data_IF_628539010800
#
_entry.id   IF_628539010800
#
_cell.length_a   1.000
_cell.length_b   1.000
_cell.length_c   1.000
_cell.angle_alpha   90.00
_cell.angle_beta   90.00
_cell.angle_gamma   90.00
#
_symmetry.space_group_name_H-M   'P 1'
#
loop_
_entity.id
_entity.type
_entity.pdbx_description
1 polymer ?
#
# COMPACT_ATOMS: atom_id res chain seq x y z
N UNK A 1 32.06 -23.34 -2.94
CA UNK A 1 31.97 -22.57 -4.45
C UNK A 1 31.71 -22.23 -4.79
N UNK A 2 29.99 -21.95 -4.58
CA UNK A 2 28.65 -21.37 -5.52
C UNK A 2 28.11 -20.36 -4.96
N UNK A 3 28.13 -20.37 -3.62
CA UNK A 3 27.56 -18.81 -2.82
C UNK A 3 28.18 -17.51 -3.01
N UNK A 4 29.31 -17.56 -3.78
CA UNK A 4 29.95 -16.33 -3.98
C UNK A 4 29.82 -16.17 -4.67
N UNK A 5 29.37 -16.34 -6.33
CA UNK A 5 29.23 -16.27 -7.26
C UNK A 5 27.71 -15.50 -7.56
N UNK A 6 27.22 -16.25 -6.80
CA UNK A 6 25.60 -15.04 -6.37
C UNK A 6 25.46 -14.12 -5.82
N UNK A 7 26.37 -13.86 -4.57
CA UNK A 7 26.57 -12.47 -3.72
C UNK A 7 26.77 -11.74 -4.96
N UNK A 8 28.08 -11.99 -5.80
CA UNK A 8 28.77 -10.92 -6.86
C UNK A 8 27.37 -10.57 -7.51
N UNK A 9 26.26 -12.13 -8.27
CA UNK A 9 25.49 -11.16 -9.01
C UNK A 9 24.66 -9.87 -8.83
N UNK A 10 23.99 -10.42 -7.48
CA UNK A 10 23.07 -9.61 -6.72
C UNK A 10 23.94 -8.32 -6.42
N UNK A 11 25.21 -7.97 -6.21
CA UNK A 11 25.83 -6.98 -5.98
C UNK A 11 25.91 -6.02 -7.10
N UNK A 12 26.20 -6.75 -8.33
CA UNK A 12 26.29 -6.19 -9.54
C UNK A 12 24.57 -5.63 -10.17
N UNK A 13 23.47 -6.10 -9.99
CA UNK A 13 21.89 -5.99 -10.25
C UNK A 13 21.99 -4.62 -9.56
N UNK A 14 22.40 -4.77 -8.19
CA UNK A 14 22.01 -3.43 -7.34
C UNK A 14 22.61 -1.86 -7.35
N UNK A 15 23.76 -2.16 -8.42
CA UNK A 15 25.06 -1.07 -8.72
C UNK A 15 24.11 -0.71 -10.41
N UNK A 16 23.53 -0.94 -11.44
CA UNK A 16 22.95 -1.20 -12.34
C UNK A 16 21.40 -0.28 -12.43
N UNK A 17 20.98 -0.54 -11.41
CA UNK A 17 19.40 0.20 -11.18
C UNK A 17 19.62 1.75 -10.82
N UNK A 18 20.99 1.88 -10.23
CA UNK A 18 21.48 3.29 -9.85
C UNK A 18 21.99 4.63 -11.30
N UNK A 19 21.23 4.16 -12.41
CA UNK A 19 21.33 4.80 -13.47
C UNK A 19 19.82 4.98 -14.39
N UNK A 20 18.68 5.18 -13.41
CA UNK A 20 17.68 5.63 -13.35
C UNK A 20 17.61 7.24 -14.09
N UNK A 21 18.13 7.97 -14.96
CA UNK A 21 18.02 8.92 -15.80
C UNK A 21 16.22 10.01 -15.10
N UNK A 22 16.49 10.54 -14.07
CA UNK A 22 15.55 11.31 -14.17
C UNK A 22 14.65 11.97 -15.00
N UNK A 23 13.92 11.87 -15.57
CA UNK A 23 13.34 12.85 -16.84
C UNK A 23 11.96 13.65 -15.82
N UNK A 24 12.27 14.61 -15.72
CA UNK A 24 11.33 16.06 -15.09
C UNK A 24 10.69 15.73 -16.16
N UNK A 25 9.41 16.28 -14.92
CA UNK A 25 8.15 16.60 -15.34
C UNK A 25 8.08 18.08 -14.79
N UNK A 26 8.24 18.72 -16.15
CA UNK A 26 7.89 20.20 -16.58
C UNK A 26 6.85 19.97 -16.99
N UNK A 27 5.86 20.55 -16.65
CA UNK A 27 4.69 20.97 -17.14
C UNK A 27 4.56 22.41 -16.49
N UNK A 28 5.09 23.73 -17.17
CA UNK A 28 4.90 24.94 -16.63
C UNK A 28 3.24 25.71 -16.81
N UNK A 29 2.36 25.12 -16.43
CA UNK A 29 1.24 25.86 -16.06
C UNK A 29 0.91 27.42 -15.88
N UNK A 30 0.93 28.38 -17.28
CA UNK A 30 0.81 29.24 -16.87
C UNK A 30 -1.07 29.52 -16.63
N UNK A 31 -1.45 30.09 -15.50
CA UNK A 31 -2.41 30.30 -15.53
C UNK A 31 -3.24 31.20 -16.60
N UNK A 32 -4.85 30.64 -16.62
CA UNK A 32 -5.26 31.55 -17.59
C UNK A 32 -6.62 31.38 -17.01
N UNK A 33 -7.02 31.99 -16.03
CA UNK A 33 -8.19 32.28 -15.34
C UNK A 33 -9.30 32.57 -16.76
N UNK A 34 -10.65 31.90 -16.83
CA UNK A 34 -12.11 32.04 -16.95
C UNK A 34 -13.16 30.76 -16.02
N UNK A 35 -13.85 31.12 -15.67
CA UNK A 35 -14.55 30.96 -15.20
C UNK A 35 -16.18 30.97 -16.23
N UNK A 36 -16.76 29.68 -16.34
CA UNK A 36 -18.10 29.39 -16.66
C UNK A 36 -18.89 28.05 -16.39
N UNK A 37 -19.71 28.30 -15.66
CA UNK A 37 -20.38 27.10 -16.03
C UNK A 37 -20.29 25.30 -16.40
N UNK A 38 -20.57 24.57 -15.27
CA UNK A 38 -21.45 23.31 -14.78
C UNK A 38 -22.83 23.65 -16.14
N UNK A 39 -22.22 22.40 -16.96
CA UNK A 39 -23.30 21.86 -17.56
C UNK A 39 -23.35 20.64 -18.24
N UNK A 40 -23.52 19.42 -17.37
CA UNK A 40 -23.99 17.99 -17.77
C UNK A 40 -23.48 18.01 -19.26
N UNK A 41 -22.42 16.92 -19.58
CA UNK A 41 -22.09 15.90 -20.60
C UNK A 41 -22.10 14.72 -19.97
N UNK A 42 -23.16 13.72 -20.31
CA UNK A 42 -23.14 12.53 -20.76
C UNK A 42 -22.18 11.82 -21.17
N UNK A 43 -21.04 10.74 -20.52
CA UNK A 43 -20.25 9.91 -21.48
C UNK A 43 -20.24 9.89 -22.65
N UNK A 44 -19.34 10.93 -23.43
CA UNK A 44 -19.22 10.21 -24.53
C UNK A 44 -18.57 9.35 -25.24
N UNK A 45 -19.25 8.32 -25.27
CA UNK A 45 -18.64 6.54 -26.28
C UNK A 45 -18.44 7.38 -27.23
N UNK A 46 -16.69 7.73 -27.00
CA UNK A 46 -16.06 7.62 -28.31
C UNK A 46 -15.92 6.27 -28.99
N UNK A 47 -16.50 6.17 -29.92
CA UNK A 47 -16.19 5.51 -30.88
C UNK A 47 -15.80 5.72 -31.83
N UNK A 48 -14.33 5.39 -32.48
CA UNK A 48 -13.31 5.62 -33.10
C UNK A 48 -13.64 4.96 -34.06
N UNK A 49 -13.92 5.42 -35.36
CA UNK A 49 -13.98 5.01 -36.84
C UNK A 49 -12.83 5.99 -37.38
N UNK A 50 -12.04 5.44 -37.79
CA UNK A 50 -11.16 6.01 -39.13
C UNK A 50 -11.54 6.16 -40.35
N UNK A 51 -12.99 7.23 -40.21
CA UNK A 51 -13.11 7.75 -41.54
C UNK A 51 -12.53 8.89 -42.03
N UNK A 52 -11.31 8.62 -42.44
CA UNK A 52 -10.56 9.11 -43.19
C UNK A 52 -11.75 9.29 -44.91
N UNK A 53 -11.94 10.21 -45.18
CA UNK A 53 -12.84 10.31 -46.61
C UNK A 53 -14.11 10.20 -46.43
N UNK A 54 -15.01 11.65 -45.91
CA UNK A 54 -16.20 11.40 -45.88
C UNK A 54 -17.05 12.01 -47.21
N UNK A 55 -16.87 10.51 -48.07
CA UNK A 55 -17.80 10.69 -49.57
C UNK A 55 -18.88 9.74 -49.22
N UNK A 56 -20.06 10.53 -48.92
CA UNK A 56 -21.08 10.15 -48.42
C UNK A 56 -22.15 8.54 -49.94
N UNK A 57 -21.69 8.64 -50.47
CA UNK A 57 -21.97 7.83 -51.47
C UNK A 57 -20.70 6.72 -51.69
N UNK A 58 -19.47 6.94 -51.35
CA UNK A 58 -18.33 6.05 -51.43
C UNK A 58 -19.11 4.81 -50.01
N UNK A 59 -19.46 5.86 -48.70
CA UNK A 59 -19.98 5.06 -47.57
C UNK A 59 -20.79 3.83 -48.09
N UNK A 60 -22.08 4.50 -48.66
CA UNK A 60 -22.92 3.66 -49.36
C UNK A 60 -22.53 2.45 -49.95
N UNK A 61 -21.53 2.28 -51.32
CA UNK A 61 -20.73 1.49 -51.85
C UNK A 61 -20.27 0.48 -50.92
N UNK A 62 -19.39 1.14 -50.41
CA UNK A 62 -18.33 0.21 -49.03
C UNK A 62 -19.39 -0.27 -47.89
N UNK A 63 -20.22 0.36 -47.30
CA UNK A 63 -21.36 -0.25 -46.78
C UNK A 63 -22.13 -1.60 -47.51
N UNK A 64 -22.56 -1.23 -48.57
CA UNK A 64 -23.41 -1.96 -49.48
C UNK A 64 -22.52 -3.12 -49.91
N UNK A 65 -21.01 -2.82 -50.20
CA UNK A 65 -20.02 -4.52 -50.47
C UNK A 65 -20.06 -4.73 -49.70
N UNK A 66 -19.81 -4.20 -48.09
CA UNK A 66 -19.29 -5.18 -47.29
C UNK A 66 -20.38 -5.63 -46.42
N UNK A 67 -21.82 -5.15 -46.74
CA UNK A 67 -22.94 -6.15 -46.05
C UNK A 67 -23.45 -7.27 -47.43
N UNK A 68 -23.36 -6.95 -48.89
CA UNK A 68 -22.96 -8.51 -49.52
C UNK A 68 -21.81 -9.21 -49.55
N UNK A 69 -20.56 -9.00 -49.09
CA UNK A 69 -19.00 -9.69 -48.58
C UNK A 69 -19.62 -10.05 -47.34
N UNK A 70 -20.23 -9.26 -46.09
CA UNK A 70 -20.36 -10.05 -44.83
C UNK A 70 -21.51 -10.94 -45.08
N UNK A 71 -21.98 -11.03 -45.95
CA UNK A 71 -22.92 -12.36 -46.32
C UNK A 71 -22.09 -13.11 -47.75
N UNK A 72 -21.03 -12.84 -48.00
CA UNK A 72 -20.61 -13.24 -49.11
C UNK A 72 -19.02 -14.04 -48.88
N UNK A 73 -18.45 -13.54 -47.09
CA UNK A 73 -17.35 -14.52 -47.14
C UNK A 73 -17.62 -15.73 -46.18
N UNK A 74 -18.04 -16.47 -47.32
CA UNK A 74 -18.10 -18.12 -47.26
C UNK A 74 -16.30 -18.09 -47.18
N UNK A 75 -16.37 -19.58 -46.55
CA UNK A 75 -15.52 -20.09 -45.98
C UNK A 75 -14.48 -19.91 -47.35
N UNK A 76 -14.48 -19.98 -48.62
CA UNK A 76 -13.88 -20.14 -49.79
C UNK A 76 -12.85 -18.50 -49.62
N UNK A 77 -13.87 -17.48 -49.75
CA UNK A 77 -13.07 -16.12 -49.41
C UNK A 77 -12.37 -15.82 -48.39
N UNK A 78 -12.51 -16.41 -47.34
CA UNK A 78 -11.30 -16.56 -46.34
C UNK A 78 -10.16 -17.26 -46.29
N UNK A 79 -10.53 -18.48 -46.85
CA UNK A 79 -9.76 -19.86 -46.92
C UNK A 79 -8.48 -19.01 -47.99
N UNK A 80 -9.01 -18.77 -49.54
CA UNK A 80 -8.51 -18.04 -50.17
C UNK A 80 -7.53 -16.87 -49.89
N UNK A 81 -7.94 -15.83 -48.92
CA UNK A 81 -7.78 -14.19 -48.38
C UNK A 81 -6.30 -15.30 -47.22
N UNK A 82 -6.27 -16.04 -46.29
CA UNK A 82 -5.21 -16.10 -45.42
C UNK A 82 -4.12 -16.86 -45.85
N UNK A 83 -3.95 -17.75 -47.21
CA UNK A 83 -3.22 -18.20 -48.17
C UNK A 83 -2.43 -17.74 -49.22
N UNK A 84 -3.10 -16.16 -49.16
CA UNK A 84 -2.49 -15.45 -49.92
C UNK A 84 -2.16 -13.93 -50.17
N UNK A 85 -2.75 -13.40 -48.58
CA UNK A 85 -1.91 -12.36 -48.28
C UNK A 85 -1.10 -12.00 -47.76
N UNK A 86 -0.16 -13.03 -48.33
CA UNK A 86 1.10 -13.20 -48.12
C UNK A 86 1.56 -12.74 -49.45
N UNK A 87 1.06 -12.84 -50.70
CA UNK A 87 1.36 -12.84 -51.49
C UNK A 87 1.42 -11.48 -51.98
N UNK A 88 0.10 -10.46 -51.08
CA UNK A 88 -0.32 -9.02 -51.19
C UNK A 88 1.39 -8.09 -50.75
N UNK A 89 1.97 -8.99 -49.59
CA UNK A 89 2.62 -8.24 -48.39
C UNK A 89 3.93 -8.13 -49.44
N UNK A 90 4.36 -8.86 -50.26
CA UNK A 90 5.67 -9.18 -50.78
C UNK A 90 5.90 -8.55 -52.08
N UNK A 91 4.57 -7.50 -52.12
CA UNK A 91 4.57 -6.96 -53.79
C UNK A 91 4.18 -8.09 -54.68
N UNK A 92 3.36 -7.46 -55.38
CA UNK A 92 2.38 -8.27 -56.83
C UNK A 92 3.73 -8.34 -57.99
N UNK A 93 4.31 -7.96 -57.72
CA UNK A 93 5.57 -8.18 -58.85
C UNK A 93 5.89 -9.76 -59.26
N UNK A 94 5.19 -10.03 -58.94
CA UNK A 94 5.21 -11.98 -59.21
C UNK A 94 4.11 -11.84 -59.76
N UNK A 95 3.92 -12.10 -61.37
CA UNK A 95 3.01 -12.57 -62.14
C UNK A 95 2.18 -13.67 -62.04
N UNK A 96 2.80 -14.55 -61.44
CA UNK A 96 2.45 -16.00 -61.25
C UNK A 96 1.62 -15.85 -59.29
N UNK A 97 1.48 -14.72 -58.29
CA UNK A 97 0.85 -14.87 -57.43
C UNK A 97 -0.32 -13.96 -57.70
N UNK A 98 -0.53 -12.92 -58.74
CA UNK A 98 -1.26 -12.21 -58.99
C UNK A 98 -2.45 -12.85 -59.67
N UNK A 99 -1.64 -13.89 -61.12
CA UNK A 99 -2.61 -15.19 -61.47
C UNK A 99 -3.18 -15.62 -60.61
N UNK A 100 -2.89 -16.35 -59.64
CA UNK A 100 -2.84 -17.20 -58.79
C UNK A 100 -4.31 -17.02 -57.97
N UNK A 101 -4.43 -15.55 -57.28
CA UNK A 101 -5.09 -14.89 -56.42
C UNK A 101 -6.02 -14.74 -57.37
N UNK A 102 -6.27 -14.10 -58.97
CA UNK A 102 -7.37 -13.81 -59.66
C UNK A 102 -7.99 -14.91 -60.02
N UNK A 103 -7.14 -16.69 -60.05
CA UNK A 103 -8.07 -17.74 -60.30
C UNK A 103 -8.61 -18.56 -59.00
N UNK A 104 -7.94 -18.12 -57.85
CA UNK A 104 -8.89 -18.30 -56.76
C UNK A 104 -10.00 -17.52 -55.99
N UNK A 105 -9.75 -15.82 -56.75
CA UNK A 105 -11.35 -14.82 -56.82
C UNK A 105 -12.47 -15.42 -57.93
N UNK A 106 -11.89 -16.19 -58.91
CA UNK A 106 -12.61 -16.19 -60.12
C UNK A 106 -13.44 -17.90 -59.46
N UNK A 107 -12.65 -18.27 -59.00
CA UNK A 107 -13.37 -19.61 -58.42
C UNK A 107 -14.15 -19.63 -57.07
N UNK A 108 -13.86 -18.96 -56.05
CA UNK A 108 -15.33 -18.41 -55.58
C UNK A 108 -16.27 -17.38 -55.89
N UNK A 109 -16.19 -16.73 -57.08
CA UNK A 109 -17.10 -16.21 -57.91
C UNK A 109 -17.88 -16.89 -58.28
N UNK A 110 -17.08 -18.04 -59.21
CA UNK A 110 -18.18 -19.22 -59.93
C UNK A 110 -19.29 -20.21 -59.04
N UNK A 111 -18.13 -20.36 -58.04
CA UNK A 111 -19.11 -21.06 -56.75
C UNK A 111 -20.24 -20.60 -55.98
N UNK A 112 -20.05 -19.10 -56.10
CA UNK A 112 -21.20 -18.27 -55.48
C UNK A 112 -21.94 -17.69 -56.50
N UNK A 113 -22.04 -18.12 -57.60
CA UNK A 113 -22.63 -17.74 -58.48
C UNK A 113 -23.81 -19.00 -59.02
N UNK A 114 -23.54 -19.94 -58.36
CA UNK A 114 -24.19 -21.43 -58.45
C UNK A 114 -23.44 -21.98 -60.00
N UNK A 115 -22.25 -21.53 -60.57
CA UNK A 115 -21.73 -22.01 -61.48
C UNK A 115 -20.67 -22.85 -61.15
N UNK A 116 -20.26 -23.97 -62.45
CA UNK A 116 -19.29 -25.33 -61.77
C UNK A 116 -17.76 -24.62 -61.62
N UNK A 117 -17.38 -24.65 -60.62
CA UNK A 117 -15.79 -24.38 -59.92
C UNK A 117 -14.60 -24.32 -61.34
N UNK A 118 -13.92 -23.23 -61.01
CA UNK A 118 -12.69 -23.48 -62.19
C UNK A 118 -11.93 -25.37 -61.59
N UNK A 119 -11.57 -25.62 -63.22
CA UNK A 119 -10.98 -26.88 -62.47
C UNK A 119 -9.83 -26.75 -61.79
N UNK A 120 -9.22 -27.93 -61.35
CA UNK A 120 -8.10 -28.06 -59.89
C UNK A 120 -6.65 -27.55 -60.88
N UNK A 121 -5.86 -26.52 -60.29
CA UNK A 121 -4.67 -25.90 -60.82
C UNK A 121 -3.80 -26.72 -59.48
N UNK A 122 -2.42 -27.17 -59.98
CA UNK A 122 -1.40 -27.50 -58.95
C UNK A 122 -0.96 -26.16 -58.58
N UNK A 123 -0.69 -26.22 -57.04
CA UNK A 123 0.42 -24.61 -56.72
C UNK A 123 1.30 -24.44 -57.32
N UNK A 124 2.02 -26.10 -57.39
CA UNK A 124 3.24 -25.99 -58.36
C UNK A 124 3.34 -25.96 -59.55
N UNK A 125 2.47 -25.84 -60.31
CA UNK A 125 2.20 -25.64 -61.60
C UNK A 125 2.76 -24.45 -62.06
N UNK A 126 3.13 -23.98 -63.99
CA UNK A 126 2.53 -22.35 -63.69
C UNK A 126 1.29 -22.30 -64.23
N UNK A 127 0.65 -21.08 -63.62
CA UNK A 127 -0.43 -20.47 -64.23
C UNK A 127 -0.79 -20.73 -65.38
N UNK A 128 0.07 -19.89 -66.62
CA UNK A 128 -0.35 -20.55 -68.24
C UNK A 128 -0.38 -21.94 -68.73
N UNK A 129 -0.59 -22.65 -67.79
CA UNK A 129 -0.72 -24.07 -67.90
C UNK A 129 -2.62 -24.36 -67.07
N UNK A 130 -2.26 -23.52 -66.34
CA UNK A 130 -4.09 -23.53 -65.76
C UNK A 130 -4.88 -23.31 -66.74
N UNK A 131 -4.53 -21.76 -67.18
CA UNK A 131 -5.15 -20.93 -67.89
C UNK A 131 -5.21 -21.45 -69.64
N UNK A 132 -5.04 -22.23 -69.67
CA UNK A 132 -5.04 -22.93 -71.38
C UNK A 132 -6.46 -24.35 -71.08
N UNK A 133 -6.37 -24.37 -70.16
CA UNK A 133 -7.79 -25.19 -69.69
C UNK A 133 -9.26 -24.75 -69.41
N UNK A 134 -9.00 -23.31 -69.24
CA UNK A 134 -10.20 -22.73 -69.47
C UNK A 134 -11.09 -22.38 -70.92
N UNK A 135 -12.17 -22.67 -70.75
CA UNK A 135 -13.14 -21.77 -71.63
C UNK A 135 -13.26 -20.50 -71.32
N UNK A 136 -13.73 -19.85 -72.78
CA UNK A 136 -13.76 -18.66 -72.88
C UNK A 136 -14.70 -18.01 -72.19
N UNK A 137 -15.91 -18.38 -71.36
CA UNK A 137 -15.94 -17.83 -70.17
C UNK A 137 -15.75 -17.76 -69.09
N UNK A 138 -14.91 -18.81 -68.70
CA UNK A 138 -14.02 -18.98 -67.12
C UNK A 138 -12.74 -18.05 -67.63
N UNK A 139 -12.44 -17.88 -69.12
CA UNK A 139 -11.16 -17.05 -69.45
C UNK A 139 -11.56 -15.35 -68.97
N UNK A 140 -12.39 -15.21 -69.52
CA UNK A 140 -13.04 -13.63 -69.40
C UNK A 140 -13.30 -13.51 -67.83
N UNK A 141 -14.36 -14.41 -67.20
CA UNK A 141 -14.27 -14.08 -65.63
C UNK A 141 -13.21 -14.23 -65.12
N UNK A 142 -11.83 -14.75 -65.21
CA UNK A 142 -10.45 -14.84 -65.45
C UNK A 142 -10.16 -13.33 -64.89
N UNK A 143 -10.19 -13.29 -66.29
CA UNK A 143 -9.53 -11.97 -66.55
C UNK A 143 -10.00 -10.63 -66.11
N UNK A 144 -11.58 -10.55 -65.57
CA UNK A 144 -11.97 -9.10 -65.17
C UNK A 144 -11.70 -9.24 -63.28
N UNK A 145 -11.20 -10.30 -62.93
CA UNK A 145 -10.26 -10.49 -61.56
C UNK A 145 -9.03 -10.48 -61.61
N UNK A 146 -8.39 -10.67 -62.80
CA UNK A 146 -6.84 -10.35 -62.50
C UNK A 146 -6.47 -8.97 -62.93
N UNK A 147 -7.26 -8.57 -63.67
CA UNK A 147 -7.34 -6.80 -63.79
C UNK A 147 -7.76 -6.24 -62.39
N UNK A 148 -8.50 -6.08 -62.07
CA UNK A 148 -8.86 -5.64 -60.40
C UNK A 148 -7.83 -6.46 -59.19
N UNK A 149 -7.06 -7.15 -59.00
CA UNK A 149 -6.03 -7.73 -58.03
C UNK A 149 -5.38 -6.54 -57.27
N UNK A 150 -5.21 -5.76 -58.10
CA UNK A 150 -4.29 -4.63 -57.43
C UNK A 150 -4.93 -4.12 -56.67
N UNK A 151 -5.98 -3.37 -57.10
CA UNK A 151 -7.26 -2.80 -55.95
C UNK A 151 -7.56 -3.84 -54.95
N UNK A 152 -8.18 -4.93 -55.38
CA UNK A 152 -8.64 -5.59 -54.46
C UNK A 152 -7.67 -5.87 -53.35
N UNK A 153 -6.47 -6.09 -53.59
CA UNK A 153 -4.91 -6.50 -52.36
C UNK A 153 -5.06 -5.23 -51.29
N UNK A 154 -4.98 -4.22 -52.19
CA UNK A 154 -5.06 -2.50 -51.80
C UNK A 154 -6.28 -2.89 -50.10
N UNK A 155 -7.51 -2.71 -51.36
CA UNK A 155 -8.44 -2.32 -50.21
C UNK A 155 -8.75 -2.99 -48.98
N UNK A 156 -7.90 -5.02 -49.21
CA UNK A 156 -8.23 -5.68 -48.65
C UNK A 156 -6.97 -5.79 -47.42
N UNK A 157 -5.47 -4.97 -47.64
CA UNK A 157 -4.59 -4.77 -46.66
C UNK A 157 -5.32 -3.62 -46.00
N UNK A 158 -6.18 -2.49 -46.74
CA UNK A 158 -6.52 -1.42 -45.56
C UNK A 158 -7.56 -1.93 -45.09
N UNK A 159 -8.46 -2.79 -45.25
CA UNK A 159 -9.42 -3.04 -44.08
C UNK A 159 -8.79 -4.40 -43.21
N UNK A 160 -7.87 -5.02 -43.24
CA UNK A 160 -7.63 -5.46 -41.93
C UNK A 160 -6.53 -5.18 -41.18
N UNK A 161 -5.54 -4.06 -41.93
CA UNK A 161 -5.38 -2.71 -40.76
C UNK A 161 -5.88 -2.08 -40.24
N UNK A 162 -7.35 -1.53 -40.78
CA UNK A 162 -8.26 -0.80 -40.09
C UNK A 162 -8.79 -1.73 -38.86
N UNK A 163 -9.11 -2.92 -39.27
CA UNK A 163 -9.87 -4.57 -38.30
C UNK A 163 -8.22 -4.40 -36.94
N UNK A 164 -7.19 -4.73 -37.02
CA UNK A 164 -6.45 -4.94 -36.00
C UNK A 164 -6.39 -3.66 -35.27
N UNK A 165 -5.98 -2.21 -36.06
CA UNK A 165 -6.42 -0.75 -35.32
C UNK A 165 -7.32 -0.56 -34.65
N UNK A 166 -8.65 -1.16 -34.82
CA UNK A 166 -10.01 -0.79 -34.15
C UNK A 166 -10.01 -1.88 -32.86
N UNK A 167 -9.61 -2.90 -33.20
CA UNK A 167 -9.29 -4.41 -32.00
C UNK A 167 -8.34 -3.82 -31.02
N UNK A 168 -7.16 -3.18 -31.15
CA UNK A 168 -5.77 -2.75 -30.32
C UNK A 168 -6.48 -1.52 -29.67
N UNK A 169 -7.13 -0.34 -30.26
CA UNK A 169 -7.72 0.69 -29.65
C UNK A 169 -8.97 0.39 -28.64
N UNK A 170 -9.47 -0.47 -29.42
CA UNK A 170 -10.71 -0.96 -28.05
C UNK A 170 -10.27 -2.14 -26.76
N UNK A 171 -9.25 -2.66 -27.20
CA UNK A 171 -8.34 -3.04 -25.87
C UNK A 171 -8.00 -1.62 -25.20
N UNK A 172 -6.93 -0.89 -25.58
CA UNK A 172 -6.29 -0.08 -25.01
C UNK A 172 -7.28 0.70 -24.35
N UNK A 173 -8.54 1.35 -24.66
CA UNK A 173 -9.93 1.76 -23.94
C UNK A 173 -10.19 1.11 -22.91
N UNK A 174 -10.37 -0.29 -22.88
CA UNK A 174 -11.29 -1.12 -21.84
C UNK A 174 -10.00 -0.96 -21.09
N UNK A 175 -8.73 -1.10 -21.16
CA UNK A 175 -7.54 -0.98 -20.16
C UNK A 175 -7.21 -0.03 -19.76
N UNK A 176 -7.64 1.30 -20.29
CA UNK A 176 -7.56 2.50 -19.63
C UNK A 176 -8.44 3.03 -18.91
N UNK A 177 -9.53 2.60 -19.05
CA UNK A 177 -11.37 2.95 -17.91
C UNK A 177 -11.16 1.66 -16.76
N UNK A 178 -10.65 0.69 -16.79
CA UNK A 178 -10.40 -0.42 -15.86
C UNK A 178 -9.09 0.14 -14.85
N UNK A 179 -8.09 0.65 -15.32
CA UNK A 179 -7.05 1.26 -14.48
C UNK A 179 -7.82 2.76 -14.09
N UNK A 180 -8.79 3.65 -14.23
CA UNK A 180 -9.23 4.65 -13.88
C UNK A 180 -10.12 4.50 -13.14
N UNK A 181 -10.89 3.16 -12.97
CA UNK A 181 -11.79 3.22 -11.78
C UNK A 181 -10.99 1.93 -10.90
N UNK A 182 -9.55 1.64 -11.13
CA UNK A 182 -9.00 0.93 -9.97
C UNK A 182 -8.41 2.44 -9.48
N UNK A 183 -8.19 3.31 -9.82
CA UNK A 183 -7.40 4.73 -9.04
C UNK A 183 -7.99 5.45 -8.51
N UNK A 184 -9.33 5.54 -8.70
CA UNK A 184 -10.44 5.69 -8.08
C UNK A 184 -10.76 5.02 -6.84
N UNK A 185 -10.61 3.70 -6.62
CA UNK A 185 -10.85 3.16 -5.61
C UNK A 185 -9.63 2.82 -5.29
N UNK A 186 -8.60 3.52 -5.23
CA UNK A 186 -7.50 3.78 -4.39
C UNK A 186 -7.27 5.48 -3.91
N UNK A 187 -8.00 5.93 -4.59
CA UNK A 187 -8.58 7.50 -4.05
C UNK A 187 -9.25 7.51 -2.67
N UNK A 188 -10.32 6.76 -2.84
CA UNK A 188 -11.25 6.73 -1.92
C UNK A 188 -10.51 5.74 -0.47
N UNK A 189 -10.34 4.65 -0.63
CA UNK A 189 -9.42 4.19 0.30
C UNK A 189 -8.69 4.85 0.90
N UNK A 190 -7.66 5.76 0.17
CA UNK A 190 -6.35 6.18 0.67
C UNK A 190 -7.44 7.58 1.32
N UNK A 191 -8.22 8.38 1.12
CA UNK A 191 -8.79 9.44 1.79
C UNK A 191 -9.70 8.51 3.19
N UNK A 192 -10.37 7.34 2.95
CA UNK A 192 -10.84 6.61 4.08
C UNK A 192 -9.51 6.57 5.51
N UNK A 193 -8.09 5.90 4.75
CA UNK A 193 -6.75 5.76 5.37
C UNK A 193 -6.46 7.10 6.52
N UNK A 194 -6.35 8.27 5.76
CA UNK A 194 -6.29 9.09 6.22
C UNK A 194 -7.18 9.75 7.15
N UNK A 195 -8.49 9.65 7.14
CA UNK A 195 -9.22 9.73 7.85
C UNK A 195 -9.32 8.94 9.49
N UNK A 196 -9.05 8.12 9.23
CA UNK A 196 -9.06 6.79 10.40
C UNK A 196 -7.60 7.20 10.98
N UNK A 197 -6.76 7.99 10.21
CA UNK A 197 -5.58 7.93 10.74
C UNK A 197 -5.50 9.46 12.00
N UNK A 198 -6.57 10.18 11.17
CA UNK A 198 -6.61 11.27 11.99
C UNK A 198 -7.24 11.49 13.63
N UNK A 199 -8.31 10.75 13.12
CA UNK A 199 -8.77 9.91 14.74
C UNK A 199 -8.34 8.92 15.78
N UNK A 200 -6.93 8.69 14.94
CA UNK A 200 -6.19 7.57 16.08
C UNK A 200 -5.21 8.82 16.71
N UNK A 201 -4.93 9.98 15.47
CA UNK A 201 -4.44 10.92 16.49
C UNK A 201 -4.69 11.88 17.13
N UNK A 202 -5.64 12.09 17.46
CA UNK A 202 -6.71 13.00 18.55
C UNK A 202 -6.57 12.07 19.28
N UNK A 203 -7.08 10.37 18.97
CA UNK A 203 -7.43 9.53 20.74
C UNK A 203 -5.88 9.44 20.87
N UNK A 204 -4.78 9.80 20.37
CA UNK A 204 -3.56 9.11 21.41
C UNK A 204 -3.44 10.92 22.03
N UNK A 205 -3.40 11.99 21.16
CA UNK A 205 -3.71 12.82 22.21
C UNK A 205 -4.55 13.55 23.45
N UNK A 206 -5.68 12.88 23.66
CA UNK A 206 -6.58 12.64 24.57
C UNK A 206 -5.97 11.38 25.51
N UNK A 207 -5.31 10.47 25.13
CA UNK A 207 -4.19 9.48 25.97
C UNK A 207 -3.69 9.74 26.90
N UNK A 208 -2.98 11.06 25.67
CA UNK A 208 -1.44 11.38 26.55
C UNK A 208 -1.90 12.52 27.52
N UNK A 209 -3.26 13.29 27.57
CA UNK A 209 -4.10 14.28 28.27
C UNK A 209 -4.55 14.10 29.34
N UNK A 210 -5.22 12.58 29.41
CA UNK A 210 -5.08 12.04 30.69
C UNK A 210 -4.23 10.79 31.30
N UNK A 211 -3.24 10.61 30.70
CA UNK A 211 -1.93 10.05 31.09
C UNK A 211 -1.28 11.20 32.05
N UNK A 212 -1.27 12.90 31.62
CA UNK A 212 -0.59 13.39 32.48
C UNK A 212 -1.21 13.66 33.35
N UNK A 213 -2.46 13.65 33.14
CA UNK A 213 -3.62 14.03 34.20
C UNK A 213 -3.76 13.20 35.77
N UNK A 214 -3.53 11.94 35.26
CA UNK A 214 -3.31 10.80 36.59
C UNK A 214 -2.36 10.86 36.73
N UNK A 215 -0.71 11.40 36.01
CA UNK A 215 0.46 11.07 36.78
C UNK A 215 0.10 12.53 37.86
N UNK A 216 -0.36 13.76 37.60
CA UNK A 216 -0.60 15.03 38.21
C UNK A 216 -1.47 14.56 39.59
N UNK A 217 -2.38 14.11 39.43
CA UNK A 217 -3.50 13.93 40.44
C UNK A 217 -2.75 12.60 41.48
N UNK A 218 -2.34 11.76 41.04
CA UNK A 218 -1.38 10.68 41.61
C UNK A 218 -0.43 11.27 42.60
N UNK A 219 -0.09 12.36 41.50
CA UNK A 219 1.59 13.12 42.41
C UNK A 219 0.70 13.78 43.59
N UNK A 220 -0.50 14.63 43.38
CA UNK A 220 -0.52 15.47 44.38
C UNK A 220 -1.35 14.93 45.36
N UNK A 221 -2.35 13.94 45.46
CA UNK A 221 -3.08 13.47 46.16
C UNK A 221 -1.84 12.05 47.48
N UNK A 222 -1.21 11.90 46.75
CA UNK A 222 0.06 10.91 47.72
C UNK A 222 1.02 11.88 48.10
N UNK A 223 1.41 12.96 47.74
CA UNK A 223 2.08 14.36 48.50
C UNK A 223 1.41 15.04 49.45
N UNK A 224 0.06 15.03 49.39
CA UNK A 224 -0.90 15.97 50.22
C UNK A 224 -1.08 14.65 51.74
N UNK A 225 -1.33 13.50 51.29
CA UNK A 225 -1.64 12.30 52.13
C UNK A 225 -0.27 12.34 53.15
N UNK A 226 0.34 11.97 52.70
CA UNK A 226 1.85 11.46 53.12
C UNK A 226 1.86 12.89 53.93
N UNK A 227 2.35 14.08 53.05
CA UNK A 227 2.45 15.26 54.07
C UNK A 227 1.69 15.74 55.46
N UNK A 228 0.24 15.16 55.59
CA UNK A 228 -0.72 15.06 56.41
C UNK A 228 -0.53 14.10 57.28
N UNK A 229 0.07 12.68 56.89
CA UNK A 229 0.54 11.86 58.02
C UNK A 229 1.50 12.21 58.53
N UNK A 230 2.53 12.47 57.94
CA UNK A 230 4.01 13.46 58.71
C UNK A 230 3.59 14.53 59.80
N UNK A 231 3.06 15.09 59.50
CA UNK A 231 2.66 16.52 60.66
C UNK A 231 1.92 15.62 61.47
N UNK A 232 1.13 15.06 61.35
CA UNK A 232 0.36 13.92 62.46
C UNK A 232 1.31 13.44 63.41
N UNK A 233 2.19 12.67 62.48
CA UNK A 233 3.20 11.64 63.46
C UNK A 233 4.17 12.86 63.91
N UNK A 234 4.70 13.94 63.62
CA UNK A 234 5.27 15.22 64.24
C UNK A 234 4.54 15.68 65.75
N UNK A 235 3.26 15.73 65.55
CA UNK A 235 2.66 16.32 66.62
C UNK A 235 2.75 14.88 67.67
N UNK A 236 2.28 14.09 67.35
CA UNK A 236 1.99 13.21 68.26
C UNK A 236 4.11 12.59 68.97
N UNK A 237 4.62 12.69 67.70
CA UNK A 237 6.07 12.95 68.63
C UNK A 237 6.63 13.96 69.91
N UNK A 238 6.21 15.25 69.43
CA UNK A 238 5.78 15.99 70.24
C UNK A 238 5.22 16.10 71.81
N UNK A 239 4.17 15.77 71.40
CA UNK A 239 3.50 15.42 72.77
C UNK A 239 3.64 14.12 73.38
N UNK A 240 4.37 13.00 73.35
CA UNK A 240 5.40 11.85 73.75
C UNK A 240 6.17 12.93 74.21
N UNK A 241 7.23 13.62 73.96
CA UNK A 241 8.45 14.32 74.39
C UNK A 241 7.46 15.26 75.41
N UNK A 242 7.07 15.07 75.43
CA UNK A 242 6.21 16.27 76.49
C UNK A 242 6.05 15.32 77.82
N UNK A 243 5.24 14.10 77.67
CA UNK A 243 4.55 13.48 78.52
C UNK A 243 6.50 12.65 79.18
N UNK A 244 7.41 12.39 78.05
CA UNK A 244 8.09 11.59 78.98
C UNK A 244 9.33 12.72 79.88
N UNK A 245 9.25 14.21 79.05
CA UNK A 245 9.61 15.47 80.17
C UNK A 245 9.12 15.33 81.13
N UNK A 246 7.66 15.26 81.77
CA UNK A 246 7.08 15.16 82.74
C UNK A 246 7.38 13.93 84.19
N UNK A 247 7.22 12.72 82.91
CA UNK A 247 7.89 11.42 83.71
C UNK A 247 8.80 11.52 84.41
N UNK A 248 10.11 12.55 83.24
CA UNK A 248 11.37 12.66 84.24
C UNK A 248 11.39 13.46 85.11
N UNK A 249 10.70 14.96 84.91
CA UNK A 249 10.63 15.44 86.59
C UNK A 249 10.28 15.14 87.40
N UNK A 250 8.93 14.25 87.36
CA UNK A 250 8.14 13.36 88.93
C UNK A 250 9.61 12.59 89.41
N UNK A 251 9.63 11.78 88.41
CA UNK A 251 10.94 11.10 88.69
C UNK A 251 12.26 11.02 89.56
N UNK A 252 12.79 13.02 89.22
CA UNK A 252 13.83 13.26 89.51
C UNK A 252 13.60 13.87 90.95
N UNK A 253 11.94 14.38 91.20
CA UNK A 253 11.42 14.28 92.37
C UNK A 253 11.39 13.80 93.36
N UNK A 254 11.16 12.60 93.08
CA UNK A 254 10.94 11.66 94.15
C UNK A 254 12.31 10.65 94.45
N UNK A 255 13.19 10.91 93.30
CA UNK A 255 14.49 10.40 93.64
C UNK A 255 15.41 11.26 94.38
N UNK A 256 15.22 12.19 93.94
CA UNK A 256 15.74 13.65 95.66
C UNK A 256 15.02 13.60 96.75
N UNK A 257 14.30 12.77 96.91
CA UNK A 257 13.33 12.29 98.19
C UNK A 257 14.01 11.34 99.15
N UNK A 258 14.22 10.36 97.55
CA UNK A 258 14.38 8.73 98.68
C UNK A 258 16.06 9.19 98.72
N UNK A 259 16.98 9.87 98.25
CA UNK A 259 17.77 10.36 98.10
C UNK A 259 18.36 11.22 99.49
N UNK A 260 17.53 11.90 100.03
CA UNK A 260 17.26 12.56 101.50
C UNK A 260 17.25 11.50 102.28
N UNK A 261 16.02 10.65 102.28
CA UNK A 261 15.66 9.93 103.38
C UNK A 261 16.84 9.10 103.66
N UNK A 262 17.49 8.40 102.32
CA UNK A 262 18.77 7.32 102.66
C UNK A 262 19.91 8.30 103.25
N UNK A 263 20.01 9.47 103.15
CA UNK A 263 21.25 10.31 103.81
C UNK A 263 20.36 10.50 105.48
N UNK A 264 18.99 11.07 105.74
CA UNK A 264 18.76 11.33 107.20
C UNK A 264 19.02 9.49 107.69
N UNK A 265 19.04 8.49 107.18
CA UNK A 265 18.60 7.42 107.97
C UNK A 265 20.48 7.08 107.84
N UNK A 266 21.29 7.52 107.07
CA UNK A 266 22.83 7.16 107.25
C UNK A 266 23.33 7.76 108.23
N UNK A 267 22.90 9.60 108.52
CA UNK A 267 23.07 10.01 109.80
C UNK A 267 22.94 9.36 111.02
N UNK A 268 21.70 9.25 111.26
CA UNK A 268 20.66 8.43 112.17
C UNK A 268 21.85 6.91 112.57
N UNK A 269 22.10 6.22 111.63
CA UNK A 269 22.62 4.70 111.82
C UNK A 269 24.20 5.17 112.37
N UNK A 270 24.66 6.30 111.60
CA UNK A 270 26.51 6.64 112.32
C UNK A 270 26.45 7.24 113.34
N UNK A 271 24.88 7.91 114.15
CA UNK A 271 25.07 8.77 115.72
C UNK A 271 25.02 7.63 116.41
N UNK A 272 24.02 6.39 115.97
CA UNK A 272 23.70 5.44 116.53
C UNK A 272 24.79 3.97 117.09
N UNK A 273 25.72 3.78 116.07
CA UNK A 273 26.97 2.98 115.82
C UNK A 273 28.01 3.87 116.64
N UNK A 274 28.10 4.99 117.01
CA UNK A 274 28.70 5.88 117.68
C UNK A 274 28.56 5.79 119.26
N UNK A 275 27.53 5.72 119.40
CA UNK A 275 26.81 5.58 121.07
C UNK A 275 26.86 4.53 121.44
N UNK A 276 26.85 2.96 120.59
CA UNK A 276 27.12 1.57 120.71
C UNK A 276 28.75 1.57 120.87
N UNK A 277 29.66 2.17 120.03
CA UNK A 277 30.84 2.22 120.31
C UNK A 277 31.48 2.80 121.64
N UNK A 278 31.11 4.03 122.11
CA UNK A 278 31.08 4.18 123.59
C UNK A 278 31.11 2.94 124.32
N UNK A 279 29.87 2.02 124.83
CA UNK A 279 29.99 1.59 125.96
C UNK A 279 31.59 0.25 125.63
N UNK A 280 31.33 0.01 124.06
CA UNK A 280 32.33 -1.34 123.60
C UNK A 280 34.03 -0.80 123.87
N UNK A 281 34.10 0.64 123.64
CA UNK A 281 35.77 1.24 123.86
C UNK A 281 35.49 1.05 125.74
N UNK A 282 34.76 1.29 126.44
CA UNK A 282 34.83 1.29 127.71
C UNK A 282 34.69 0.27 128.15
N UNK A 283 34.22 -0.77 127.70
CA UNK A 283 34.14 -2.13 127.97
C UNK A 283 35.72 -2.75 127.73
N UNK A 284 36.59 -2.57 126.57
CA UNK A 284 37.55 -3.20 125.96
C UNK A 284 38.51 -2.62 127.13
N UNK A 285 38.09 -1.25 127.66
CA UNK A 285 39.23 -0.29 128.42
C UNK A 285 39.12 -0.88 129.75
N UNK A 286 37.82 -1.51 129.96
CA UNK A 286 37.48 -2.29 131.77
C UNK A 286 38.24 -3.54 131.67
N UNK A 287 38.06 -4.33 130.43
CA UNK A 287 38.95 -5.55 130.12
C UNK A 287 40.40 -5.76 130.18
N UNK A 288 40.97 -4.51 129.56
CA UNK A 288 42.42 -4.02 129.34
C UNK A 288 43.03 -4.04 130.72
N UNK A 289 42.18 -3.39 131.90
CA UNK A 289 42.80 -3.06 133.04
C UNK A 289 42.64 -4.20 134.32
N UNK A 290 41.97 -5.10 133.82
CA UNK A 290 41.38 -6.46 134.50
C UNK A 290 42.79 -7.35 134.18
N UNK A 291 43.48 -7.10 133.22
CA UNK A 291 44.49 -7.90 133.08
C UNK A 291 46.31 -7.80 133.23
N UNK A 292 46.07 -6.47 134.40
CA UNK A 292 47.10 -6.67 135.20
C UNK A 292 47.42 -6.76 136.32
#
# INVERSE_FOLDING_TARGET
MVDHHRLLFLLTFLLTVSKCQSWGWFFSSKEAHSTSNENFLSGSVAEFSIDGFNDQKGIRLMENAKNNLKLSLNSCWQSAHQHLFSGCSEGLAVDEKRSRFAWHLSDCFQKDSGRPPFPSCDPKSSMAKCLKVLNEYEHKVYLEFYLETNSICHQLQAHAFRHETERLVNELKSSANYAEEKLEIIEERTENLLQGSNQIFDSLNSIDLRTQQVAQTTKNDSYSHLGQEIDNLRNEAAEIEKEISRVGDEMSMKMKFLQSKADDIGDIAGISLDKQQQPLDGQTTALNDLQF
#
